data_IF_849534648241
#
_entry.id   IF_849534648241
#
_cell.length_a   1.000
_cell.length_b   1.000
_cell.length_c   1.000
_cell.angle_alpha   90.00
_cell.angle_beta   90.00
_cell.angle_gamma   90.00
#
_symmetry.space_group_name_H-M   'P 1'
#
loop_
_entity.id
_entity.type
_entity.pdbx_description
1 polymer ?
#
# COMPACT_ATOMS: atom_id res chain seq x y z
N UNK A 1 4.22 -55.49 -55.77
CA UNK A 1 4.13 -56.55 -54.73
C UNK A 1 5.37 -57.13 -54.18
N UNK A 2 5.00 -57.14 -52.93
CA UNK A 2 5.35 -58.38 -51.98
C UNK A 2 5.14 -57.58 -50.36
N UNK A 3 4.44 -58.37 -49.70
CA UNK A 3 4.35 -58.00 -48.25
C UNK A 3 5.31 -59.25 -47.88
N UNK A 4 6.01 -59.44 -46.58
CA UNK A 4 5.94 -60.27 -45.24
C UNK A 4 5.85 -59.66 -44.30
N UNK A 5 4.19 -60.05 -43.29
CA UNK A 5 4.16 -61.43 -42.57
C UNK A 5 5.12 -61.13 -41.51
N UNK A 6 4.09 -60.85 -40.20
CA UNK A 6 4.18 -60.87 -39.15
C UNK A 6 5.02 -62.38 -38.13
N UNK A 7 5.76 -61.72 -37.43
CA UNK A 7 6.04 -62.93 -36.29
C UNK A 7 6.15 -62.08 -34.56
N UNK A 8 4.71 -62.85 -33.68
CA UNK A 8 4.81 -62.64 -32.48
C UNK A 8 5.75 -63.27 -31.53
N UNK A 9 6.65 -62.98 -31.02
CA UNK A 9 7.07 -63.32 -29.37
C UNK A 9 7.98 -62.76 -28.42
N UNK A 10 7.72 -62.09 -27.44
CA UNK A 10 7.86 -62.46 -26.26
C UNK A 10 7.47 -61.61 -25.61
N UNK A 11 6.70 -61.95 -24.40
CA UNK A 11 6.24 -61.32 -22.62
C UNK A 11 7.73 -61.54 -22.22
N UNK A 12 8.22 -60.24 -22.01
CA UNK A 12 9.10 -59.89 -20.43
C UNK A 12 8.43 -58.39 -19.97
N UNK A 13 7.61 -58.92 -18.81
CA UNK A 13 7.70 -57.95 -17.58
C UNK A 13 8.78 -57.87 -17.25
N UNK A 14 8.75 -56.50 -17.04
CA UNK A 14 10.32 -55.73 -16.56
C UNK A 14 9.49 -55.42 -14.96
N UNK A 15 9.50 -56.12 -14.10
CA UNK A 15 8.97 -55.77 -13.05
C UNK A 15 10.38 -54.80 -12.10
N UNK A 16 10.56 -53.75 -13.21
CA UNK A 16 11.06 -52.55 -12.04
C UNK A 16 10.47 -52.19 -10.58
N UNK A 17 10.95 -53.01 -9.43
CA UNK A 17 10.71 -52.09 -8.42
C UNK A 17 11.07 -50.80 -8.25
N UNK A 18 10.08 -49.60 -8.43
CA UNK A 18 10.73 -48.64 -7.41
C UNK A 18 10.45 -48.23 -6.19
N UNK A 19 11.60 -48.20 -6.39
CA UNK A 19 12.08 -47.87 -4.57
C UNK A 19 11.24 -46.64 -4.01
N UNK A 20 10.21 -47.00 -3.60
CA UNK A 20 9.23 -45.84 -2.67
C UNK A 20 10.55 -44.97 -1.47
N UNK A 21 11.72 -45.34 -1.53
CA UNK A 21 12.67 -44.24 -0.67
C UNK A 21 13.19 -42.81 -1.44
N UNK A 22 13.44 -43.38 -2.61
CA UNK A 22 14.03 -42.28 -3.45
C UNK A 22 13.00 -41.03 -3.61
N UNK A 23 11.69 -41.47 -3.84
CA UNK A 23 10.35 -39.94 -3.72
C UNK A 23 10.19 -39.53 -2.31
N UNK A 24 10.21 -40.26 -1.11
CA UNK A 24 10.08 -39.32 -0.16
C UNK A 24 11.53 -38.63 0.21
N UNK A 25 12.58 -38.93 0.13
CA UNK A 25 13.46 -37.88 0.12
C UNK A 25 13.23 -36.76 -1.05
N UNK A 26 13.13 -36.98 -2.14
CA UNK A 26 13.13 -35.65 -2.91
C UNK A 26 12.10 -34.60 -2.88
N UNK A 27 11.08 -35.39 -2.02
CA UNK A 27 9.57 -34.21 -0.82
C UNK A 27 10.49 -33.74 0.00
N UNK A 28 10.88 -34.57 1.02
CA UNK A 28 11.14 -33.44 2.07
C UNK A 28 12.26 -32.60 1.68
N UNK A 29 13.77 -33.22 0.81
CA UNK A 29 14.15 -32.21 0.39
C UNK A 29 13.89 -30.56 -0.08
N UNK A 30 12.31 -30.95 -1.14
CA UNK A 30 11.60 -30.10 -1.98
C UNK A 30 11.07 -29.13 -0.81
N UNK A 31 10.50 -29.64 0.50
CA UNK A 31 9.88 -29.29 1.39
C UNK A 31 10.85 -28.18 2.34
N UNK A 32 11.94 -28.93 2.44
CA UNK A 32 12.89 -27.91 2.90
C UNK A 32 13.76 -27.00 2.23
N UNK A 33 13.66 -26.99 0.74
CA UNK A 33 14.09 -25.83 0.01
C UNK A 33 12.96 -24.89 -0.03
N UNK A 34 11.59 -25.40 -0.01
CA UNK A 34 11.00 -24.26 0.01
C UNK A 34 10.61 -23.55 1.56
N UNK A 35 11.28 -24.18 2.40
CA UNK A 35 11.13 -23.67 3.60
C UNK A 35 12.13 -22.27 3.82
N UNK A 36 13.52 -23.05 3.48
CA UNK A 36 14.64 -21.95 3.19
C UNK A 36 14.09 -20.69 2.26
N UNK A 37 13.01 -20.97 0.91
CA UNK A 37 12.78 -19.61 0.22
C UNK A 37 11.80 -19.04 0.93
N UNK A 38 10.90 -19.67 1.87
CA UNK A 38 10.07 -18.58 2.93
C UNK A 38 10.63 -17.95 4.16
N UNK A 39 11.67 -18.66 4.52
CA UNK A 39 12.74 -17.79 5.74
C UNK A 39 13.51 -16.98 4.72
N UNK A 40 13.65 -17.23 3.97
CA UNK A 40 14.45 -16.12 2.74
C UNK A 40 13.72 -14.72 2.41
N UNK A 41 12.74 -15.42 1.55
CA UNK A 41 11.54 -13.87 2.01
C UNK A 41 10.81 -13.30 2.80
N UNK A 42 10.75 -14.02 4.39
CA UNK A 42 10.31 -13.79 5.62
C UNK A 42 11.39 -12.74 5.99
N UNK A 43 12.65 -12.96 5.63
CA UNK A 43 14.24 -11.56 5.90
C UNK A 43 13.78 -10.45 4.81
N UNK A 44 12.42 -10.17 4.40
CA UNK A 44 12.84 -9.10 3.80
C UNK A 44 13.05 -8.34 5.21
N UNK A 45 13.83 -7.20 5.18
CA UNK A 45 14.16 -6.27 5.94
C UNK A 45 13.24 -4.82 6.29
N UNK A 46 12.16 -5.01 7.56
CA UNK A 46 11.04 -3.67 7.38
C UNK A 46 12.22 -2.51 7.32
N UNK A 47 11.32 -1.88 5.91
CA UNK A 47 11.53 -0.93 5.45
C UNK A 47 12.06 0.05 5.91
N UNK A 48 13.02 0.50 5.92
CA UNK A 48 13.83 1.68 6.37
C UNK A 48 12.60 3.09 6.69
N UNK A 49 12.59 3.72 7.74
CA UNK A 49 11.99 5.25 7.34
C UNK A 49 11.95 5.79 6.23
N UNK A 50 13.45 5.96 5.87
CA UNK A 50 13.60 6.95 4.19
C UNK A 50 12.69 6.35 3.55
N UNK A 51 12.87 4.71 3.45
CA UNK A 51 12.53 4.06 2.33
C UNK A 51 10.54 4.23 2.56
N UNK A 52 9.93 4.45 3.68
CA UNK A 52 8.67 4.71 3.78
C UNK A 52 8.44 6.11 3.34
N UNK A 53 9.17 6.83 3.98
CA UNK A 53 9.01 8.18 3.43
C UNK A 53 9.46 8.63 2.03
N UNK A 54 9.81 7.94 1.53
CA UNK A 54 10.39 7.68 -0.35
C UNK A 54 8.87 7.43 -0.69
N UNK A 55 8.01 6.14 -0.14
CA UNK A 55 7.05 5.58 -0.64
C UNK A 55 5.79 6.93 -0.17
N UNK A 56 5.98 6.99 0.57
CA UNK A 56 4.93 8.52 0.91
C UNK A 56 5.08 9.49 0.14
N UNK A 57 6.09 10.08 0.02
CA UNK A 57 6.46 10.95 -1.18
C UNK A 57 5.62 10.85 -2.51
N UNK A 58 6.19 9.38 -3.14
CA UNK A 58 5.68 8.79 -4.15
C UNK A 58 3.93 8.82 -4.31
N UNK A 59 3.35 8.62 -3.26
CA UNK A 59 1.84 8.62 -3.10
C UNK A 59 1.35 9.68 -3.75
N UNK A 60 1.91 10.80 -2.74
CA UNK A 60 1.25 12.20 -2.40
C UNK A 60 1.80 13.02 -4.01
N UNK A 61 2.79 12.38 -4.69
CA UNK A 61 2.96 13.13 -6.02
C UNK A 61 2.10 12.54 -7.24
N UNK A 62 1.61 11.79 -6.88
CA UNK A 62 0.54 11.61 -8.03
C UNK A 62 -0.71 11.94 -7.86
N UNK A 63 -1.22 12.41 -6.95
CA UNK A 63 -2.53 13.16 -6.69
C UNK A 63 -2.41 14.96 -6.27
N UNK A 64 -1.06 15.56 -6.41
CA UNK A 64 -0.78 16.84 -6.19
C UNK A 64 -0.27 17.43 -7.03
N UNK A 65 -0.72 18.72 -8.01
CA UNK A 65 -0.12 19.15 -8.95
C UNK A 65 1.33 19.92 -9.25
N UNK A 66 1.49 20.05 -7.53
CA UNK A 66 2.66 20.71 -7.20
C UNK A 66 3.31 20.22 -5.90
N UNK A 67 3.33 18.87 -6.10
CA UNK A 67 3.74 18.35 -4.85
C UNK A 67 5.39 18.41 -3.96
N UNK A 68 6.33 19.63 -4.55
CA UNK A 68 6.76 20.47 -3.86
C UNK A 68 6.67 21.59 -2.92
N UNK A 69 5.02 21.59 -2.46
CA UNK A 69 4.83 22.70 -1.44
C UNK A 69 4.82 21.92 -0.51
N UNK A 70 4.68 22.80 0.58
CA UNK A 70 4.93 22.49 1.79
C UNK A 70 2.98 21.70 2.42
N UNK A 71 3.47 20.72 3.20
CA UNK A 71 2.22 20.08 3.58
C UNK A 71 1.26 20.77 4.51
N UNK A 72 -0.09 20.98 4.72
CA UNK A 72 -1.09 20.84 6.07
C UNK A 72 -1.26 19.31 6.03
N UNK A 73 -0.91 18.44 7.21
CA UNK A 73 -1.67 16.83 7.11
C UNK A 73 -2.55 17.05 8.41
N UNK A 74 -3.10 16.32 7.56
CA UNK A 74 -4.49 15.91 9.11
C UNK A 74 -4.57 14.21 9.28
N UNK A 75 -4.30 13.94 10.00
CA UNK A 75 -4.89 12.52 11.30
C UNK A 75 -6.43 12.41 11.14
N UNK A 76 -7.39 12.30 10.05
CA UNK A 76 -8.36 12.18 10.55
C UNK A 76 -8.94 10.95 12.09
N UNK A 77 -8.01 10.07 12.16
CA UNK A 77 -7.84 9.20 12.89
C UNK A 77 -7.96 9.91 14.10
N UNK A 78 -7.08 10.70 14.67
CA UNK A 78 -6.90 11.04 15.97
C UNK A 78 -7.61 12.51 16.18
N UNK A 79 -8.27 13.26 15.33
CA UNK A 79 -8.79 14.10 15.17
C UNK A 79 -10.84 13.95 15.56
N UNK A 80 -11.50 15.00 16.44
CA UNK A 80 -12.48 14.94 16.22
C UNK A 80 -13.42 16.03 14.40
N UNK A 81 -14.14 15.43 14.33
CA UNK A 81 -14.59 16.41 12.45
C UNK A 81 -14.65 17.53 12.92
N UNK A 82 -15.31 18.71 14.04
CA UNK A 82 -14.93 20.27 14.28
C UNK A 82 -13.84 20.80 13.88
N UNK A 83 -12.58 19.81 14.16
CA UNK A 83 -10.73 20.20 14.09
C UNK A 83 -10.86 20.13 12.77
N UNK A 84 -11.53 19.01 12.21
CA UNK A 84 -10.51 18.83 10.95
C UNK A 84 -11.36 19.48 9.99
N UNK A 85 -12.74 19.84 10.62
CA UNK A 85 -13.72 21.02 9.51
C UNK A 85 -12.55 22.31 9.43
N UNK A 86 -12.57 23.30 10.87
CA UNK A 86 -11.21 24.14 11.18
C UNK A 86 -10.00 24.12 10.23
N UNK A 87 -9.42 23.36 10.30
CA UNK A 87 -8.31 23.18 9.50
C UNK A 87 -8.26 23.53 8.28
N UNK A 88 -9.48 22.22 7.71
CA UNK A 88 -9.96 22.19 6.19
C UNK A 88 -10.87 23.48 5.89
N UNK A 89 -11.46 24.22 6.11
CA UNK A 89 -12.65 25.63 5.69
C UNK A 89 -11.26 26.77 5.72
N UNK A 90 -9.70 26.95 6.79
CA UNK A 90 -9.05 27.48 7.07
C UNK A 90 -8.45 27.45 5.39
N UNK A 91 -7.97 26.31 4.95
CA UNK A 91 -7.13 26.03 3.54
C UNK A 91 -7.99 26.53 2.12
N UNK A 92 -9.39 25.93 2.57
CA UNK A 92 -10.27 25.79 1.52
C UNK A 92 -10.59 27.84 0.97
N UNK A 93 -10.76 28.59 2.47
CA UNK A 93 -11.24 29.97 2.07
C UNK A 93 -9.98 30.71 1.85
N UNK A 94 -8.85 30.46 2.45
CA UNK A 94 -7.35 31.29 2.44
C UNK A 94 -6.72 30.93 1.17
N UNK A 95 -6.97 31.76 0.01
CA UNK A 95 -5.67 31.84 -1.04
C UNK A 95 -4.87 32.16 -0.89
N UNK A 96 -3.65 32.47 0.05
CA UNK A 96 -2.60 32.89 -0.06
C UNK A 96 -1.58 31.11 1.21
N UNK A 97 -3.44 30.59 1.71
CA UNK A 97 -2.38 29.68 2.41
C UNK A 97 -2.13 28.55 1.30
N UNK A 98 -3.53 28.08 0.11
CA UNK A 98 -3.30 27.46 -0.93
C UNK A 98 -1.86 27.37 -1.80
N UNK A 99 -1.86 29.10 -2.01
CA UNK A 99 -0.41 29.06 -2.91
C UNK A 99 0.62 28.36 -2.35
N UNK A 100 0.50 28.37 -0.92
CA UNK A 100 2.27 27.81 -0.14
C UNK A 100 2.29 26.49 -0.10
N UNK A 101 0.95 26.19 0.26
CA UNK A 101 0.38 25.01 0.51
C UNK A 101 -0.29 23.74 -0.10
N UNK A 102 -0.23 22.22 -0.30
CA UNK A 102 -0.78 21.53 -0.13
C UNK A 102 -1.56 20.77 1.04
N UNK A 103 -2.74 20.32 1.15
CA UNK A 103 -3.94 19.49 1.89
C UNK A 103 -3.60 18.09 1.55
N UNK A 104 -3.44 17.87 2.81
CA UNK A 104 -3.02 15.72 2.96
C UNK A 104 -4.13 15.26 4.10
N UNK A 105 -5.35 14.73 3.94
CA UNK A 105 -6.28 14.14 4.61
C UNK A 105 -5.65 12.45 4.78
N UNK A 106 -5.38 12.29 5.70
CA UNK A 106 -4.85 10.96 6.17
C UNK A 106 -5.54 10.11 6.65
N UNK A 107 -6.82 9.36 6.23
CA UNK A 107 -7.74 8.71 6.51
C UNK A 107 -7.15 7.18 6.78
N UNK A 108 -7.88 6.94 8.44
CA UNK A 108 -7.42 5.27 7.98
C UNK A 108 -8.33 4.19 7.53
N UNK A 109 -7.82 3.58 7.00
CA UNK A 109 -8.22 2.52 5.77
C UNK A 109 -9.89 1.70 6.72
N UNK A 110 -9.75 1.49 8.05
CA UNK A 110 -11.05 0.88 8.66
C UNK A 110 -12.04 1.50 9.07
N UNK A 111 -11.62 2.96 8.72
CA UNK A 111 -12.75 4.24 8.87
C UNK A 111 -13.91 4.45 8.03
N UNK A 112 -13.87 3.89 6.99
CA UNK A 112 -14.47 3.75 5.81
C UNK A 112 -15.43 2.33 6.16
N UNK A 113 -14.91 1.69 7.11
CA UNK A 113 -16.51 0.46 7.23
C UNK A 113 -16.86 0.85 8.87
N UNK A 114 -16.12 1.84 9.74
CA UNK A 114 -16.60 1.84 11.46
C UNK A 114 -17.43 3.01 11.91
N UNK A 115 -17.08 4.07 10.48
CA UNK A 115 -17.60 5.77 11.15
C UNK A 115 -17.95 6.62 9.97
N UNK A 116 -19.22 6.21 9.72
CA UNK A 116 -19.84 6.58 8.51
C UNK A 116 -19.93 7.86 8.81
N UNK A 117 -20.37 8.85 9.33
CA UNK A 117 -19.98 10.24 9.81
C UNK A 117 -18.94 11.01 9.28
N UNK A 118 -17.60 10.30 9.76
CA UNK A 118 -16.42 11.01 9.12
C UNK A 118 -16.08 10.57 7.85
N UNK A 119 -16.47 9.66 7.08
CA UNK A 119 -16.31 9.23 6.50
C UNK A 119 -16.88 9.99 4.99
N UNK A 120 -18.53 9.88 5.41
CA UNK A 120 -19.34 10.93 4.42
C UNK A 120 -18.67 12.47 4.38
N UNK A 121 -18.11 13.17 5.85
CA UNK A 121 -17.38 14.28 5.80
C UNK A 121 -16.31 14.08 4.89
N UNK A 122 -15.45 12.99 4.64
CA UNK A 122 -14.29 13.46 3.90
C UNK A 122 -14.76 13.40 2.45
N UNK A 123 -15.53 12.51 2.05
CA UNK A 123 -16.50 12.84 0.74
C UNK A 123 -16.75 14.03 0.54
N UNK A 124 -17.66 14.38 0.98
CA UNK A 124 -18.01 15.93 1.39
C UNK A 124 -16.90 17.29 0.82
N UNK A 125 -15.52 17.29 1.57
CA UNK A 125 -14.96 18.07 1.83
C UNK A 125 -14.17 17.50 0.00
N UNK A 126 -13.66 16.06 -0.29
CA UNK A 126 -13.45 15.88 -1.86
C UNK A 126 -14.21 16.71 -3.15
N UNK A 127 -15.55 16.39 -2.67
CA UNK A 127 -16.85 17.38 -3.40
C UNK A 127 -16.65 18.79 -3.32
N UNK A 128 -16.36 19.57 -2.53
CA UNK A 128 -15.96 21.08 -2.25
C UNK A 128 -14.98 21.12 -2.71
N UNK A 129 -13.79 20.78 -3.18
CA UNK A 129 -12.78 20.62 -3.34
C UNK A 129 -12.45 20.15 -4.90
N UNK A 130 -13.01 19.69 -5.00
CA UNK A 130 -13.45 19.63 -6.61
C UNK A 130 -14.07 20.70 -7.47
N UNK A 131 -15.47 20.65 -6.89
CA UNK A 131 -16.10 22.12 -6.92
C UNK A 131 -15.53 23.33 -6.94
N UNK A 132 -14.78 23.62 -6.48
CA UNK A 132 -13.61 24.43 -6.11
C UNK A 132 -12.50 24.59 -7.02
N UNK A 133 -12.05 23.52 -7.78
CA UNK A 133 -10.76 23.29 -9.03
C UNK A 133 -9.98 23.09 -7.98
N UNK A 134 -9.94 23.00 -6.92
CA UNK A 134 -8.61 22.43 -5.82
C UNK A 134 -8.20 20.99 -5.90
N UNK A 135 -8.87 19.84 -6.79
CA UNK A 135 -8.61 18.45 -6.85
C UNK A 135 -7.23 18.40 -6.50
N UNK A 136 -6.13 19.33 -7.30
CA UNK A 136 -4.59 18.83 -7.62
C UNK A 136 -4.01 19.56 -6.78
N UNK A 137 -4.64 20.12 -5.38
CA UNK A 137 -3.90 20.56 -4.17
C UNK A 137 -4.52 19.93 -3.00
N UNK A 138 -5.59 19.07 -2.92
CA UNK A 138 -5.91 18.22 -1.59
C UNK A 138 -5.65 16.99 -2.16
N UNK A 139 -4.61 16.04 -1.47
CA UNK A 139 -4.91 14.42 -1.36
C UNK A 139 -5.37 13.91 -0.41
N UNK A 140 -6.14 12.75 -0.83
CA UNK A 140 -6.51 11.74 0.82
C UNK A 140 -5.59 10.46 0.19
N UNK A 141 -4.96 10.24 1.38
CA UNK A 141 -4.38 9.10 1.76
C UNK A 141 -4.96 8.04 2.67
N UNK A 142 -5.59 6.85 2.15
CA UNK A 142 -5.86 5.93 3.05
C UNK A 142 -4.63 5.11 3.52
N UNK A 143 -4.92 5.21 4.82
CA UNK A 143 -4.14 4.35 5.64
C UNK A 143 -4.31 3.53 6.14
N UNK A 144 -3.18 2.46 6.02
CA UNK A 144 -3.06 0.92 5.98
C UNK A 144 -2.46 -0.07 6.91
N UNK A 145 -1.50 1.15 7.48
CA UNK A 145 -0.86 0.51 8.79
C UNK A 145 -0.01 2.14 9.51
N UNK A 146 -1.06 2.39 10.29
CA UNK A 146 -1.06 3.80 10.82
C UNK A 146 0.87 3.99 11.57
N UNK A 147 1.05 2.97 12.11
CA UNK A 147 2.67 3.09 13.01
C UNK A 147 3.55 3.80 11.92
N UNK A 148 3.39 2.87 10.50
CA UNK A 148 4.30 3.35 9.67
C UNK A 148 4.41 4.76 8.97
N UNK A 149 3.20 4.41 8.33
CA UNK A 149 2.32 5.31 7.44
C UNK A 149 2.44 6.66 7.91
N UNK A 150 1.75 6.95 8.90
CA UNK A 150 1.42 8.33 9.66
C UNK A 150 2.85 8.51 10.13
N UNK A 151 3.94 8.02 10.86
CA UNK A 151 5.53 8.42 11.00
C UNK A 151 6.39 8.89 9.93
N UNK A 152 5.73 8.20 8.62
CA UNK A 152 6.72 8.57 7.61
C UNK A 152 5.94 10.04 7.06
N UNK A 153 4.53 9.98 6.95
CA UNK A 153 3.83 11.17 6.39
C UNK A 153 4.23 12.43 7.70
N UNK A 154 4.74 12.16 8.74
CA UNK A 154 4.85 13.08 9.64
C UNK A 154 6.22 13.77 9.07
N UNK A 155 6.79 12.55 9.33
CA UNK A 155 8.35 12.77 8.79
C UNK A 155 8.26 13.90 7.69
N UNK A 156 8.08 13.62 6.15
CA UNK A 156 7.51 14.56 5.16
C UNK A 156 7.48 15.71 5.42
N UNK A 157 5.87 16.08 5.48
CA UNK A 157 5.50 17.09 6.60
C UNK A 157 7.13 18.09 7.37
N UNK A 158 7.17 17.31 8.06
CA UNK A 158 8.29 18.28 8.90
C UNK A 158 9.80 18.60 7.97
N UNK A 159 9.95 17.61 7.26
CA UNK A 159 11.39 18.15 6.48
C UNK A 159 10.72 19.25 5.17
N UNK A 160 9.52 19.08 4.58
CA UNK A 160 8.93 20.36 4.20
C UNK A 160 8.52 21.70 4.65
N UNK A 161 8.34 21.56 6.03
CA UNK A 161 8.15 22.74 6.97
C UNK A 161 6.92 22.94 6.91
N UNK A 162 6.14 21.93 6.68
CA UNK A 162 4.43 21.84 6.45
C UNK A 162 3.69 21.43 8.13
N UNK A 163 2.79 21.51 8.51
CA UNK A 163 1.31 21.72 9.07
C UNK A 163 1.43 20.11 9.55
N UNK A 164 1.26 19.84 10.34
CA UNK A 164 0.83 18.54 11.06
C UNK A 164 -0.37 18.86 12.11
N UNK A 165 -1.58 18.13 11.98
CA UNK A 165 -2.89 18.39 12.62
C UNK A 165 -2.87 16.45 13.13
N UNK A 166 -2.83 16.49 14.50
CA UNK A 166 -2.83 14.72 15.12
C UNK A 166 -2.15 14.68 16.25
N UNK A 167 -2.72 13.69 16.79
CA UNK A 167 -1.47 13.04 18.34
C UNK A 167 -0.62 12.61 17.50
#
# INVERSE_FOLDING_TARGET
MSIPVVSVSNSEIVSGSLTSSDTGKALDDAIEEASELVKSAQNVAMPTLDEQIAYMRRRLFRTLDRPDRCIIAIDCGSLNIDQIHETTDLFLNDSSCREKNNLVLAVPADLSCTDASRFEWVQTLKQRAFENGLDGKVSWLLIHHPDSELAALKSLVNQQRGQWYGS
#
